data_IF_765601095047
#
_entry.id   IF_765601095047
#
_cell.length_a   1.000
_cell.length_b   1.000
_cell.length_c   1.000
_cell.angle_alpha   90.00
_cell.angle_beta   90.00
_cell.angle_gamma   90.00
#
_symmetry.space_group_name_H-M   'P 1'
#
loop_
_entity.id
_entity.type
_entity.pdbx_description
1 polymer ?
#
# COMPACT_ATOMS: atom_id res chain seq x y z
N UNK A 1 6.32 14.18 -18.72
CA UNK A 1 6.37 15.72 -18.27
C UNK A 1 4.92 16.34 -18.37
N UNK A 2 4.92 17.02 -17.16
CA UNK A 2 3.63 17.74 -16.76
C UNK A 2 3.06 18.69 -18.11
N UNK A 3 1.92 18.11 -18.44
CA UNK A 3 1.07 19.51 -19.54
C UNK A 3 1.47 20.55 -19.20
N UNK A 4 1.23 21.07 -18.26
CA UNK A 4 1.39 22.58 -17.74
C UNK A 4 2.79 23.16 -18.27
N UNK A 5 4.03 22.48 -18.63
CA UNK A 5 5.08 22.57 -19.04
C UNK A 5 5.48 22.56 -20.77
N UNK A 6 4.24 22.61 -20.92
CA UNK A 6 4.57 22.05 -22.35
C UNK A 6 3.87 23.10 -23.43
N UNK A 7 4.36 24.18 -24.15
CA UNK A 7 3.96 25.17 -25.09
C UNK A 7 3.05 24.44 -26.37
N UNK A 8 1.32 24.49 -26.40
CA UNK A 8 1.11 23.39 -27.13
C UNK A 8 0.69 24.09 -28.48
N UNK A 9 1.18 25.69 -28.56
CA UNK A 9 0.98 26.46 -29.66
C UNK A 9 2.06 26.08 -30.86
N UNK A 10 2.85 25.13 -30.95
CA UNK A 10 4.06 24.72 -31.11
C UNK A 10 4.18 23.65 -31.70
N UNK A 11 4.19 23.01 -32.71
CA UNK A 11 4.28 21.58 -33.37
C UNK A 11 5.75 20.66 -32.91
N UNK A 12 4.83 19.80 -31.70
CA UNK A 12 6.37 19.39 -30.11
C UNK A 12 6.66 18.05 -31.33
N UNK A 13 8.27 17.48 -31.48
CA UNK A 13 8.34 16.17 -31.72
C UNK A 13 10.01 16.42 -30.89
N UNK A 14 9.05 15.47 -30.05
CA UNK A 14 10.36 14.51 -28.82
C UNK A 14 10.66 13.03 -28.88
N UNK A 15 11.84 12.61 -28.84
CA UNK A 15 11.87 11.06 -27.97
C UNK A 15 12.55 10.72 -27.05
N UNK A 16 11.65 10.41 -26.26
CA UNK A 16 12.66 9.81 -24.81
C UNK A 16 12.27 8.56 -24.31
N UNK A 17 13.20 8.16 -24.07
CA UNK A 17 13.45 6.44 -24.14
C UNK A 17 12.80 6.38 -22.43
N UNK A 18 11.92 5.25 -22.70
CA UNK A 18 10.95 4.87 -21.77
C UNK A 18 11.52 4.47 -20.55
N UNK A 19 11.83 4.95 -19.41
CA UNK A 19 11.37 4.68 -17.92
C UNK A 19 10.89 3.87 -17.19
N UNK A 20 11.85 2.76 -16.79
CA UNK A 20 10.52 1.80 -15.92
C UNK A 20 9.82 3.06 -14.88
N UNK A 21 8.17 1.98 -15.15
CA UNK A 21 7.50 2.75 -13.90
C UNK A 21 8.49 2.50 -12.35
N UNK A 22 9.04 1.65 -12.30
CA UNK A 22 10.20 1.17 -11.66
C UNK A 22 11.69 1.70 -11.33
N UNK A 23 11.69 3.28 -11.63
CA UNK A 23 12.91 4.29 -11.42
C UNK A 23 12.59 4.25 -9.72
N UNK A 24 13.55 4.72 -9.09
CA UNK A 24 14.12 5.06 -7.81
C UNK A 24 12.36 5.36 -7.16
N UNK A 25 11.49 5.39 -7.40
CA UNK A 25 10.32 5.55 -6.86
C UNK A 25 8.95 5.12 -6.97
N UNK A 26 9.37 3.70 -7.50
CA UNK A 26 8.64 2.67 -8.34
C UNK A 26 8.14 1.27 -7.44
N UNK A 27 9.30 0.71 -7.35
CA UNK A 27 9.54 -0.34 -6.41
C UNK A 27 9.78 -0.14 -4.78
N UNK A 28 9.57 1.01 -4.25
CA UNK A 28 9.72 1.87 -2.66
C UNK A 28 8.67 1.92 -2.71
N UNK A 29 7.27 2.19 -3.55
CA UNK A 29 5.49 2.28 -3.28
C UNK A 29 5.14 0.96 -3.10
N UNK A 30 5.29 0.26 -3.64
CA UNK A 30 5.13 -1.64 -3.57
C UNK A 30 4.63 -2.00 -2.24
N UNK A 31 4.30 -2.02 -1.26
CA UNK A 31 4.59 -2.22 0.35
C UNK A 31 4.02 -3.50 0.68
N UNK A 32 3.48 -4.39 -0.58
CA UNK A 32 2.99 -5.57 -0.48
C UNK A 32 1.67 -5.60 0.09
N UNK A 33 0.93 -7.02 -0.15
CA UNK A 33 -0.83 -7.41 -0.49
C UNK A 33 -1.08 -7.79 1.06
N UNK A 34 -2.02 -7.98 1.89
CA UNK A 34 -2.64 -8.61 2.97
C UNK A 34 -3.71 -9.12 2.52
N UNK A 35 -3.86 -10.92 2.79
CA UNK A 35 -5.20 -11.30 2.56
C UNK A 35 -5.97 -11.57 3.72
N UNK A 36 -6.83 -11.24 4.62
CA UNK A 36 -7.43 -11.48 5.60
C UNK A 36 -9.39 -11.46 5.02
N UNK A 37 -9.89 -12.37 5.51
CA UNK A 37 -11.21 -12.57 5.97
C UNK A 37 -12.02 -11.50 7.28
N UNK A 38 -13.40 -11.07 6.82
CA UNK A 38 -14.12 -10.21 7.62
C UNK A 38 -15.54 -11.31 7.64
N UNK A 39 -15.95 -11.38 8.96
CA UNK A 39 -17.56 -11.80 9.44
C UNK A 39 -17.79 -11.01 10.63
N UNK A 40 -19.32 -10.38 10.36
CA UNK A 40 -20.05 -9.43 11.34
C UNK A 40 -21.02 -10.75 11.43
N UNK A 41 -21.39 -11.12 12.63
CA UNK A 41 -22.17 -11.26 13.41
C UNK A 41 -23.24 -10.08 14.23
N UNK A 42 -24.68 -9.75 13.90
CA UNK A 42 -24.93 -8.54 14.32
C UNK A 42 -26.00 -9.03 15.56
N UNK A 43 -26.71 -10.16 15.93
CA UNK A 43 -27.00 -10.59 16.91
C UNK A 43 -26.23 -10.83 18.09
N UNK A 44 -24.96 -11.17 17.93
CA UNK A 44 -23.81 -11.17 18.92
C UNK A 44 -22.94 -9.97 19.07
N UNK A 45 -23.16 -8.94 18.30
CA UNK A 45 -22.32 -7.66 17.88
C UNK A 45 -20.68 -8.37 17.95
N UNK A 46 -20.63 -9.71 17.40
CA UNK A 46 -19.13 -9.94 16.96
C UNK A 46 -18.69 -10.14 15.44
N UNK A 47 -17.86 -9.24 15.79
CA UNK A 47 -16.94 -8.92 14.03
C UNK A 47 -15.35 -9.87 14.58
N UNK A 48 -15.73 -10.88 13.51
CA UNK A 48 -14.07 -11.99 13.79
C UNK A 48 -13.19 -11.14 12.22
N UNK A 49 -12.04 -11.23 12.64
CA UNK A 49 -11.05 -10.90 11.89
C UNK A 49 -9.95 -11.89 11.76
N UNK A 50 -9.92 -12.53 10.45
CA UNK A 50 -8.85 -13.79 10.12
C UNK A 50 -7.75 -13.46 8.99
N UNK A 51 -6.79 -13.29 9.44
CA UNK A 51 -5.49 -12.99 8.80
C UNK A 51 -4.80 -13.69 8.24
N UNK A 52 -5.12 -14.10 6.67
CA UNK A 52 -4.63 -15.33 6.04
C UNK A 52 -3.21 -15.76 5.31
N UNK A 53 -2.48 -14.41 4.96
CA UNK A 53 -1.47 -14.22 4.10
C UNK A 53 -0.75 -12.66 3.71
N UNK A 54 0.61 -12.80 3.88
CA UNK A 54 0.85 -11.53 3.20
C UNK A 54 1.86 -12.31 1.93
N UNK A 55 1.94 -11.39 0.96
CA UNK A 55 2.70 -11.39 -0.41
C UNK A 55 3.40 -10.31 -0.32
N UNK A 56 4.98 -10.43 -1.04
CA UNK A 56 5.53 -9.31 -1.59
C UNK A 56 6.15 -8.28 -1.00
N UNK A 57 6.07 -8.40 0.58
CA UNK A 57 6.21 -7.60 1.42
C UNK A 57 7.57 -6.79 1.06
N UNK A 58 7.59 -5.21 1.04
CA UNK A 58 8.75 -4.47 1.34
C UNK A 58 9.66 -5.43 1.88
N UNK A 59 11.11 -5.40 1.74
CA UNK A 59 12.31 -5.36 2.24
C UNK A 59 12.68 -4.44 3.86
N UNK A 60 12.29 -4.20 4.79
CA UNK A 60 12.82 -3.19 5.42
C UNK A 60 13.78 -3.70 6.17
N UNK A 61 14.72 -4.42 6.19
CA UNK A 61 15.82 -4.24 6.68
C UNK A 61 17.36 -4.41 6.18
N UNK A 62 18.35 -3.90 6.05
CA UNK A 62 19.54 -3.88 5.48
C UNK A 62 19.85 -5.21 4.94
N UNK A 63 19.77 -6.49 5.29
CA UNK A 63 20.01 -7.76 5.30
C UNK A 63 19.14 -8.10 4.11
N UNK A 64 18.44 -7.77 3.74
CA UNK A 64 17.35 -8.10 2.33
C UNK A 64 15.98 -9.33 2.64
N UNK A 65 15.58 -9.06 3.87
CA UNK A 65 14.51 -9.75 4.26
C UNK A 65 13.38 -8.80 5.47
N UNK A 66 12.54 -9.36 5.80
CA UNK A 66 11.90 -8.86 6.67
C UNK A 66 11.03 -10.23 7.28
N UNK A 67 11.24 -9.68 9.16
CA UNK A 67 10.27 -10.35 9.79
C UNK A 67 8.59 -9.35 9.91
N UNK A 68 8.08 -10.29 9.39
CA UNK A 68 6.45 -9.65 9.68
C UNK A 68 5.63 -9.96 10.88
N UNK A 69 4.99 -9.10 11.31
CA UNK A 69 4.00 -9.57 12.13
C UNK A 69 2.48 -8.34 11.81
N UNK A 70 1.89 -8.94 12.19
CA UNK A 70 0.11 -8.13 11.83
C UNK A 70 -0.33 -7.38 13.04
N UNK A 71 -0.92 -6.18 13.60
CA UNK A 71 -1.13 -5.30 14.73
C UNK A 71 -2.85 -5.10 14.18
N UNK A 72 -3.46 -5.34 14.91
CA UNK A 72 -4.94 -5.01 14.48
C UNK A 72 -5.52 -4.07 15.77
N UNK A 73 -6.17 -2.75 15.47
CA UNK A 73 -6.13 -1.96 16.43
C UNK A 73 -7.49 -1.48 15.63
N UNK A 74 -8.54 -1.17 16.74
CA UNK A 74 -10.12 -0.92 16.46
C UNK A 74 -9.60 1.20 16.65
N UNK A 75 -10.57 1.83 16.09
CA UNK A 75 -10.88 2.89 15.96
C UNK A 75 -11.56 3.42 16.26
N UNK A 76 -12.00 4.52 16.88
CA UNK A 76 -13.72 5.16 16.70
C UNK A 76 -13.32 6.61 16.95
N UNK A 77 -13.96 7.23 15.91
CA UNK A 77 -13.76 9.06 16.03
C UNK A 77 -12.27 9.58 16.34
N UNK A 78 -11.26 9.26 15.08
CA UNK A 78 -9.96 9.28 15.25
C UNK A 78 -9.16 8.84 16.86
N UNK A 79 -9.91 7.92 17.32
CA UNK A 79 -9.17 7.49 18.87
C UNK A 79 -8.99 6.14 18.91
N UNK A 80 -7.92 5.25 19.19
CA UNK A 80 -8.11 3.82 19.45
C UNK A 80 -8.65 3.26 20.48
N UNK A 81 -9.56 2.81 19.93
CA UNK A 81 -9.94 2.10 21.43
C UNK A 81 -9.10 0.92 21.93
N UNK A 82 -8.70 1.25 23.00
CA UNK A 82 -8.09 0.30 24.14
C UNK A 82 -8.63 -1.35 24.48
N UNK A 83 -7.81 -1.95 23.43
CA UNK A 83 -8.17 -3.28 23.73
C UNK A 83 -7.69 -3.88 24.97
N UNK A 84 -8.40 -4.38 26.16
CA UNK A 84 -7.64 -4.95 26.99
C UNK A 84 -6.44 -5.99 26.66
#
# INVERSE_FOLDING_TARGET
>A
VPLCQVDLAQTIEEWRELQSVEGEGGQDNKLGDICFSLRYVPTAGKLTVVILEAKNLKKMDVGGLSDPYVKIAMMQNGKRLKKK
#
